data_IF_735711831930
#
_entry.id   IF_735711831930
#
_cell.length_a   1.000
_cell.length_b   1.000
_cell.length_c   1.000
_cell.angle_alpha   90.00
_cell.angle_beta   90.00
_cell.angle_gamma   90.00
#
_symmetry.space_group_name_H-M   'P 1'
#
loop_
_entity.id
_entity.type
_entity.pdbx_description
1 polymer ?
#
# COMPACT_ATOMS: atom_id res chain seq x y z
N UNK A 1 14.24 -9.20 13.44
CA UNK A 1 13.77 -7.81 13.24
C UNK A 1 14.73 -7.59 11.68
N UNK A 2 13.59 -6.92 10.91
CA UNK A 2 13.81 -6.14 9.52
C UNK A 2 14.68 -5.64 9.38
N UNK A 3 15.97 -5.50 8.86
CA UNK A 3 17.15 -4.84 8.61
C UNK A 3 16.33 -3.42 8.50
N UNK A 4 17.02 -2.02 7.69
CA UNK A 4 16.63 -0.92 7.18
C UNK A 4 16.05 -1.20 5.74
N UNK A 5 17.60 -1.95 5.05
CA UNK A 5 17.57 -2.51 3.50
C UNK A 5 16.07 -3.10 3.12
N UNK A 6 15.92 -4.23 4.36
CA UNK A 6 13.93 -5.22 4.29
C UNK A 6 13.07 -4.02 4.23
N UNK A 7 13.21 -3.42 5.02
CA UNK A 7 12.29 -2.66 5.27
C UNK A 7 12.09 -1.29 3.88
N UNK A 8 13.02 -0.44 3.50
CA UNK A 8 12.95 0.23 2.12
C UNK A 8 12.75 -0.97 1.15
N UNK A 9 13.01 -2.27 0.84
CA UNK A 9 12.49 -2.51 0.08
C UNK A 9 10.96 -3.36 -0.16
N UNK A 10 10.53 -2.97 0.90
CA UNK A 10 9.03 -3.53 1.03
C UNK A 10 8.52 -1.93 0.69
N UNK A 11 8.74 -1.43 1.21
CA UNK A 11 8.31 0.15 0.59
C UNK A 11 8.39 0.40 -0.57
N UNK A 12 9.47 -0.09 -1.30
CA UNK A 12 9.78 0.37 -2.51
C UNK A 12 9.36 -0.43 -3.63
N UNK A 13 8.69 -1.87 -2.97
CA UNK A 13 7.98 -2.75 -3.98
C UNK A 13 6.87 -1.79 -3.72
N UNK A 14 5.85 -1.90 -3.19
CA UNK A 14 4.45 -1.66 -2.63
C UNK A 14 4.18 -0.10 -3.65
N UNK A 15 5.24 0.57 -3.51
CA UNK A 15 5.36 2.07 -4.38
C UNK A 15 5.52 1.74 -5.83
N UNK A 16 5.72 0.89 -6.19
CA UNK A 16 5.46 0.31 -7.58
C UNK A 16 4.54 -0.19 -7.77
N UNK A 17 3.90 -0.87 -7.12
CA UNK A 17 2.68 -1.24 -7.61
C UNK A 17 1.98 -0.53 -7.42
N UNK A 18 1.76 0.32 -6.34
CA UNK A 18 0.72 1.30 -6.64
C UNK A 18 1.17 2.37 -7.88
N UNK A 19 2.01 2.38 -8.56
CA UNK A 19 2.46 3.38 -9.65
C UNK A 19 2.03 2.56 -10.68
N UNK A 20 2.07 1.24 -10.94
CA UNK A 20 1.96 0.75 -11.81
C UNK A 20 0.56 0.14 -11.81
N UNK A 21 -0.40 0.26 -11.21
CA UNK A 21 -1.77 0.41 -11.07
C UNK A 21 -2.43 1.80 -11.38
N UNK A 22 -1.82 2.67 -10.90
CA UNK A 22 -2.44 4.42 -11.32
C UNK A 22 -1.93 4.66 -12.99
N UNK A 23 -1.10 4.15 -13.30
CA UNK A 23 -0.41 4.05 -14.89
C UNK A 23 -0.35 5.91 -14.78
N UNK A 24 -1.42 5.82 -16.02
CA UNK A 24 -1.46 7.55 -16.08
C UNK A 24 -3.45 8.31 -15.94
N UNK A 25 -3.69 7.41 -15.32
CA UNK A 25 -5.23 7.75 -14.21
C UNK A 25 -5.04 8.70 -13.45
N UNK A 26 -5.76 9.80 -14.40
CA UNK A 26 -6.01 11.15 -12.94
C UNK A 26 -6.81 10.89 -11.55
N UNK A 27 -6.90 11.17 -10.56
CA UNK A 27 -7.66 10.94 -9.48
C UNK A 27 -7.82 9.47 -9.00
N UNK A 28 -7.17 8.62 -9.07
CA UNK A 28 -7.35 7.45 -8.46
C UNK A 28 -7.40 6.97 -6.53
N UNK A 29 -8.27 6.45 -6.35
CA UNK A 29 -8.73 6.57 -4.87
C UNK A 29 -8.49 5.18 -4.42
N UNK A 30 -8.07 5.35 -3.28
CA UNK A 30 -7.34 4.11 -2.69
C UNK A 30 -7.93 4.08 -1.28
N UNK A 31 -8.80 2.46 -1.16
CA UNK A 31 -8.99 2.60 0.16
C UNK A 31 -7.98 1.54 1.31
N UNK A 32 -7.77 2.09 2.48
CA UNK A 32 -6.89 1.72 3.74
C UNK A 32 -7.41 0.50 4.58
N UNK A 33 -6.98 -0.41 5.19
CA UNK A 33 -7.61 -0.85 5.98
C UNK A 33 -8.86 -0.43 7.12
N UNK A 34 -8.72 0.36 7.70
CA UNK A 34 -9.59 1.39 8.36
C UNK A 34 -11.01 1.56 7.46
N UNK A 35 -10.76 1.82 6.59
CA UNK A 35 -12.08 1.76 5.48
C UNK A 35 -12.16 2.99 5.11
N UNK A 36 -10.96 4.45 5.75
CA UNK A 36 -10.49 5.37 5.14
C UNK A 36 -10.40 5.22 3.33
N UNK A 37 -10.71 6.53 2.84
CA UNK A 37 -10.45 6.55 1.00
C UNK A 37 -9.57 7.72 0.70
N UNK A 38 -8.76 7.30 0.09
CA UNK A 38 -7.71 8.31 0.33
C UNK A 38 -7.61 8.58 -0.97
N UNK A 39 -6.19 9.90 -1.53
CA UNK A 39 -6.05 10.10 -2.48
C UNK A 39 -4.58 9.01 -2.71
N UNK A 40 -3.70 9.12 -3.69
CA UNK A 40 -2.42 8.30 -4.04
C UNK A 40 -1.19 8.91 -3.29
N UNK A 41 -1.19 9.94 -2.96
CA UNK A 41 -0.09 10.82 -2.30
C UNK A 41 -0.52 10.60 -0.87
N UNK A 42 -1.65 10.29 0.12
CA UNK A 42 -2.14 9.96 0.91
C UNK A 42 -1.65 8.66 1.41
N UNK A 43 -2.22 7.78 0.45
CA UNK A 43 -1.75 6.02 -0.01
C UNK A 43 -0.31 6.32 0.67
N UNK A 44 0.67 6.66 -0.39
CA UNK A 44 2.02 6.63 -0.40
C UNK A 44 2.46 6.72 0.67
N UNK A 45 2.03 8.05 1.45
CA UNK A 45 2.46 8.05 3.23
C UNK A 45 2.24 7.36 3.98
N UNK A 46 1.12 6.74 4.19
CA UNK A 46 0.25 5.49 4.81
C UNK A 46 1.08 4.18 4.10
N UNK A 47 1.68 4.24 3.56
CA UNK A 47 2.19 2.59 2.88
C UNK A 47 3.58 2.50 3.71
N UNK A 48 4.41 3.71 3.38
CA UNK A 48 5.87 4.44 3.62
C UNK A 48 5.74 3.91 5.43
N UNK A 49 5.17 4.76 6.20
CA UNK A 49 4.39 4.47 7.46
C UNK A 49 4.25 2.80 7.98
N UNK A 50 3.74 2.30 7.45
CA UNK A 50 3.40 0.76 7.49
C UNK A 50 4.42 -0.07 7.33
N UNK A 51 5.67 0.52 6.66
CA UNK A 51 6.82 -0.53 5.95
C UNK A 51 7.52 -0.13 7.54
N UNK A 52 7.78 0.98 8.20
CA UNK A 52 8.41 1.60 8.83
C UNK A 52 7.95 0.97 10.77
N UNK A 53 6.59 0.74 10.88
CA UNK A 53 5.85 0.11 11.68
C UNK A 53 6.49 -1.35 11.66
N UNK A 54 6.91 -1.66 11.16
CA UNK A 54 7.19 -3.37 10.09
C UNK A 54 6.33 -3.91 9.96
N UNK A 55 5.42 -3.98 9.11
CA UNK A 55 4.60 -4.31 8.31
C UNK A 55 4.59 -4.68 6.92
N UNK A 56 3.93 -5.56 6.57
CA UNK A 56 4.15 -6.60 5.24
C UNK A 56 3.18 -5.40 4.25
N UNK A 57 3.16 -5.25 3.46
CA UNK A 57 2.52 -4.32 2.05
C UNK A 57 2.41 -5.01 1.67
N UNK A 58 0.47 -5.15 0.94
CA UNK A 58 0.59 -5.44 -0.51
C UNK A 58 -0.79 -4.26 -0.88
N UNK A 59 -0.58 -4.04 -2.57
CA UNK A 59 -1.20 -3.25 -3.37
C UNK A 59 -1.99 -3.76 -4.08
N UNK A 60 -3.81 -3.70 -4.34
CA UNK A 60 -4.43 -4.44 -5.23
C UNK A 60 -5.23 -3.13 -6.00
N UNK A 61 -5.41 -3.84 -7.31
CA UNK A 61 -6.55 -2.78 -8.21
C UNK A 61 -7.81 -3.64 -7.68
N UNK A 62 -8.86 -2.43 -6.93
CA UNK A 62 -10.38 -2.96 -6.70
C UNK A 62 -11.19 -2.04 -7.37
N UNK A 63 -12.85 -2.03 -6.24
CA UNK A 63 -13.38 -0.94 -6.59
C UNK A 63 -13.61 -0.59 -5.13
N UNK A 64 -13.75 1.22 -5.76
CA UNK A 64 -13.66 2.03 -4.41
C UNK A 64 -14.47 3.00 -5.00
N UNK A 65 -15.29 3.00 -4.30
CA UNK A 65 -16.68 4.43 -4.44
C UNK A 65 -16.92 4.31 -5.80
N UNK A 66 -17.46 2.34 -6.28
CA UNK A 66 -17.94 2.32 -7.36
C UNK A 66 -17.00 2.86 -9.19
N UNK A 67 -16.29 3.14 -8.49
CA UNK A 67 -14.95 2.93 -9.48
C UNK A 67 -13.68 2.43 -9.36
N UNK A 68 -13.25 1.87 -10.39
CA UNK A 68 -11.35 1.36 -9.97
C UNK A 68 -10.96 2.00 -9.73
N UNK A 69 -10.18 1.44 -8.66
CA UNK A 69 -9.24 2.46 -7.77
C UNK A 69 -8.11 1.01 -7.14
N UNK A 70 -7.63 1.93 -5.88
CA UNK A 70 -6.59 0.68 -5.27
C UNK A 70 -7.22 0.22 -3.56
N UNK A 71 -6.84 -1.07 -3.14
CA UNK A 71 -6.75 -1.29 -2.06
C UNK A 71 -5.50 -1.63 -1.50
N UNK A 72 -5.42 -0.86 -0.35
CA UNK A 72 -4.06 -1.03 0.12
C UNK A 72 -4.31 -2.02 1.38
N UNK A 73 -3.28 -2.95 1.54
CA UNK A 73 -3.42 -3.64 2.78
C UNK A 73 -1.91 -3.94 3.52
N UNK A 74 -2.08 -3.82 5.00
CA UNK A 74 -0.88 -4.70 5.70
C UNK A 74 -1.28 -5.22 6.67
N UNK A 75 -0.26 -6.27 6.50
CA UNK A 75 -0.53 -7.88 7.72
C UNK A 75 0.99 -7.70 8.12
N UNK A 76 1.09 -8.76 9.12
CA UNK A 76 2.44 -9.10 10.02
C UNK A 76 2.52 -10.35 9.13
N UNK A 77 3.86 -10.25 8.95
CA UNK A 77 4.71 -11.55 9.18
C UNK A 77 3.90 -12.48 10.59
N UNK A 78 3.17 -13.86 9.76
CA UNK A 78 3.67 -15.14 10.81
C UNK A 78 4.74 -15.36 10.84
N UNK A 79 5.15 -15.79 11.99
CA UNK A 79 6.23 -16.51 12.24
C UNK A 79 5.78 -17.89 12.10
N UNK A 80 5.82 -18.83 11.06
CA UNK A 80 5.86 -20.10 11.01
C UNK A 80 6.66 -21.15 12.65
N UNK A 81 5.62 -21.11 13.43
CA UNK A 81 6.38 -21.99 14.39
C UNK A 81 6.36 -23.49 13.90
#
# INVERSE_FOLDING_TARGET
MATNAEIEERWIEAWNDLFDIVEERWRVSCLLPDGSIVDTETCKGWLQESAYQGYCLKVEEGWVNGERGIVALRFKESKSL
#
